data_IF_018279003560
#
_entry.id   IF_018279003560
#
_cell.length_a   1.000
_cell.length_b   1.000
_cell.length_c   1.000
_cell.angle_alpha   90.00
_cell.angle_beta   90.00
_cell.angle_gamma   90.00
#
_symmetry.space_group_name_H-M   'P 1'
#
loop_
_entity.id
_entity.type
_entity.pdbx_description
1 polymer ?
#
# COMPACT_ATOMS: atom_id res chain seq x y z
N UNK A 1 1.13 10.70 -1.44
CA UNK A 1 -0.05 10.56 -0.82
C UNK A 1 -0.51 8.62 -1.17
N UNK A 2 -0.37 7.82 -1.76
CA UNK A 2 -0.92 6.35 -1.38
C UNK A 2 -1.61 5.94 -2.52
N UNK A 3 -2.51 7.00 -3.19
CA UNK A 3 -3.52 6.44 -4.21
C UNK A 3 -2.81 5.57 -5.46
N UNK A 4 -1.70 5.77 -6.01
CA UNK A 4 -1.58 4.44 -6.54
C UNK A 4 -1.16 2.82 -5.87
N UNK A 5 -1.05 3.45 -5.09
CA UNK A 5 -0.77 1.42 -4.26
C UNK A 5 -2.52 1.09 -3.78
N UNK A 6 -3.30 2.10 -3.49
CA UNK A 6 -4.63 1.90 -2.93
C UNK A 6 -5.49 1.60 -4.35
N UNK A 7 -4.84 1.84 -5.63
CA UNK A 7 -5.72 1.10 -6.98
C UNK A 7 -4.86 -0.07 -7.43
N UNK A 8 -3.53 -0.04 -7.52
CA UNK A 8 -2.66 -1.23 -7.67
C UNK A 8 -3.16 -2.36 -6.48
N UNK A 9 -2.92 -2.26 -5.22
CA UNK A 9 -3.56 -3.68 -4.53
C UNK A 9 -5.14 -3.87 -4.91
N UNK A 10 -6.19 -3.12 -4.81
CA UNK A 10 -7.18 -3.47 -5.55
C UNK A 10 -7.38 -4.05 -6.54
N UNK A 11 -6.58 -3.78 -7.67
CA UNK A 11 -6.40 -4.66 -9.28
C UNK A 11 -5.92 -5.64 -9.31
N UNK A 12 -5.34 -6.14 -8.12
CA UNK A 12 -4.59 -7.77 -8.06
C UNK A 12 -4.95 -8.57 -6.59
N UNK A 13 -5.67 -8.27 -5.92
CA UNK A 13 -6.63 -8.91 -4.97
C UNK A 13 -7.68 -8.06 -4.25
N UNK A 14 -8.67 -7.47 -5.14
CA UNK A 14 -10.25 -7.24 -4.44
C UNK A 14 -10.74 -7.56 -3.80
N UNK A 15 -10.87 -8.99 -3.49
CA UNK A 15 -11.35 -9.59 -2.41
C UNK A 15 -10.45 -9.20 -1.12
N UNK A 16 -9.66 -8.77 -0.68
CA UNK A 16 -9.19 -8.34 0.46
C UNK A 16 -9.64 -6.40 0.58
N UNK A 17 -10.29 -6.03 -0.36
CA UNK A 17 -10.39 -4.34 -0.21
C UNK A 17 -11.95 -4.44 0.74
N UNK A 18 -11.78 -4.39 1.91
CA UNK A 18 -13.14 -4.06 2.59
C UNK A 18 -13.50 -2.55 3.09
N UNK A 19 -12.93 -1.82 2.79
CA UNK A 19 -13.47 -0.15 3.37
C UNK A 19 -12.17 1.11 1.68
N UNK A 20 -12.49 1.28 1.29
CA UNK A 20 -12.32 1.93 -0.14
C UNK A 20 -11.16 2.79 0.77
N UNK A 21 -9.88 2.40 0.33
CA UNK A 21 -8.69 3.12 1.00
C UNK A 21 -8.43 4.59 0.33
N UNK A 22 -9.31 4.46 -0.93
CA UNK A 22 -9.46 5.88 -1.92
C UNK A 22 -10.04 6.54 -0.83
N UNK A 23 -11.42 6.67 -0.07
CA UNK A 23 -12.01 7.39 0.47
C UNK A 23 -11.17 7.91 1.82
N UNK A 24 -10.33 7.38 2.38
CA UNK A 24 -9.83 7.83 3.45
C UNK A 24 -9.03 9.18 3.35
N UNK A 25 -9.25 9.91 3.71
CA UNK A 25 -8.43 11.53 3.47
C UNK A 25 -7.01 11.67 4.24
N UNK A 26 -7.28 11.07 5.65
CA UNK A 26 -5.76 11.20 5.87
C UNK A 26 -4.95 10.24 5.64
N UNK A 27 -3.44 10.76 5.21
CA UNK A 27 -2.48 10.46 4.06
C UNK A 27 -1.78 9.62 5.25
N UNK A 28 -1.44 9.55 6.58
CA UNK A 28 -1.11 8.48 6.95
C UNK A 28 -1.89 7.26 7.32
N UNK A 29 -3.17 7.74 8.00
CA UNK A 29 -4.17 6.23 8.26
C UNK A 29 -4.29 5.45 6.97
N UNK A 30 -4.22 6.29 5.60
CA UNK A 30 -4.49 5.51 4.43
C UNK A 30 -3.07 5.10 4.28
N UNK A 31 -1.91 4.83 4.00
CA UNK A 31 -0.69 4.59 4.02
C UNK A 31 -0.91 3.42 5.20
N UNK A 32 -1.31 3.16 5.97
CA UNK A 32 -1.48 2.55 7.34
C UNK A 32 -2.06 1.52 6.82
N UNK A 33 -3.03 1.43 6.14
CA UNK A 33 -4.13 0.73 5.37
C UNK A 33 -3.97 -0.17 4.01
N UNK A 34 -2.63 0.79 3.56
CA UNK A 34 -2.16 -0.08 2.13
C UNK A 34 -1.30 -0.92 2.78
N UNK A 35 -0.30 -0.90 3.63
CA UNK A 35 0.77 -1.59 4.19
C UNK A 35 -0.35 -2.86 5.14
N UNK A 36 -1.60 -2.81 5.91
CA UNK A 36 -2.17 -3.89 6.50
C UNK A 36 -3.04 -4.92 5.21
N UNK A 37 -3.22 -4.05 4.01
CA UNK A 37 -3.86 -4.71 2.78
C UNK A 37 -2.79 -5.65 2.04
N UNK A 38 -1.11 -4.87 2.13
CA UNK A 38 -0.46 -5.85 1.39
C UNK A 38 0.12 -7.07 2.25
N UNK A 39 -0.28 -6.68 3.90
CA UNK A 39 0.55 -7.89 4.69
C UNK A 39 -0.71 -8.86 4.42
N UNK A 40 -1.96 -8.99 4.34
CA UNK A 40 -2.74 -9.57 4.02
C UNK A 40 -3.12 -10.22 2.62
N UNK A 41 -2.31 -9.49 1.69
CA UNK A 41 -2.03 -10.73 0.55
C UNK A 41 -0.39 -11.32 0.65
N UNK A 42 0.31 -11.31 1.90
CA UNK A 42 1.51 -12.12 2.21
C UNK A 42 2.75 -11.36 1.76
N UNK A 43 2.39 -10.15 0.99
CA UNK A 43 3.58 -9.03 0.93
C UNK A 43 3.85 -8.28 2.25
N UNK A 44 4.55 -9.11 2.73
CA UNK A 44 5.33 -8.52 3.74
C UNK A 44 6.19 -7.28 3.78
N UNK A 45 5.85 -6.16 4.05
CA UNK A 45 7.00 -5.29 3.38
C UNK A 45 7.67 -4.34 5.28
N UNK A 46 9.29 -3.83 4.30
CA UNK A 46 9.43 -3.25 5.86
C UNK A 46 9.27 -1.81 5.97
N UNK A 47 8.64 -1.27 4.85
CA UNK A 47 7.80 0.21 4.65
C UNK A 47 7.49 0.62 6.29
N UNK A 48 7.04 1.96 6.84
CA UNK A 48 6.29 2.66 7.66
C UNK A 48 5.15 3.84 6.95
N UNK A 49 4.47 3.56 7.36
CA UNK A 49 3.19 4.31 6.65
C UNK A 49 3.95 5.75 6.46
N UNK A 50 4.71 6.53 7.27
CA UNK A 50 5.52 7.42 7.01
C UNK A 50 6.78 7.56 5.65
N UNK A 51 7.26 6.54 5.17
CA UNK A 51 8.19 6.06 4.27
C UNK A 51 7.25 6.22 2.64
N UNK A 52 5.97 6.37 2.62
CA UNK A 52 4.59 6.40 1.72
C UNK A 52 4.58 8.18 1.57
N UNK A 53 4.24 8.31 2.83
CA UNK A 53 3.61 9.82 3.13
C UNK A 53 4.58 10.57 2.46
N UNK A 54 6.13 10.58 2.75
CA UNK A 54 7.30 11.33 2.70
C UNK A 54 7.94 10.77 1.41
N UNK A 55 7.46 9.87 0.46
CA UNK A 55 7.42 9.37 -1.09
C UNK A 55 8.77 8.98 -0.91
N UNK A 56 9.62 8.56 -0.61
CA UNK A 56 10.74 7.59 -0.52
C UNK A 56 11.05 7.02 -1.50
N UNK A 57 12.12 7.53 -2.89
CA UNK A 57 12.00 6.80 -4.44
C UNK A 57 12.06 5.29 -3.94
N UNK A 58 13.53 4.75 -3.53
CA UNK A 58 13.78 3.54 -3.41
C UNK A 58 13.13 2.30 -2.47
N UNK A 59 12.66 3.11 -1.93
CA UNK A 59 11.60 2.00 -0.61
C UNK A 59 10.50 1.99 -1.29
N UNK A 60 9.86 2.88 -2.39
CA UNK A 60 9.00 3.01 -2.78
C UNK A 60 8.89 1.77 -3.99
N UNK A 61 9.95 1.70 -4.64
CA UNK A 61 10.16 0.65 -6.03
C UNK A 61 10.56 -0.81 -5.63
N UNK A 62 11.15 -0.45 -4.39
CA UNK A 62 11.58 -2.29 -3.71
C UNK A 62 10.22 -2.75 -3.06
N UNK A 63 8.85 -1.66 -2.59
CA UNK A 63 7.74 -2.31 -2.49
C UNK A 63 7.35 -2.29 -3.11
N UNK A 64 6.98 -1.89 -4.65
CA UNK A 64 6.04 -2.67 -5.67
C UNK A 64 7.21 -3.63 -6.21
N UNK A 65 8.15 -3.73 -6.56
CA UNK A 65 8.74 -4.77 -7.21
C UNK A 65 8.71 -6.44 -6.00
N UNK A 66 8.21 -5.93 -4.78
CA UNK A 66 7.88 -6.97 -3.80
C UNK A 66 6.62 -7.11 -3.91
N UNK A 67 5.63 -6.90 -4.21
CA UNK A 67 4.49 -7.23 -4.57
C UNK A 67 4.20 -7.91 -6.16
N UNK A 68 5.11 -7.20 -6.89
CA UNK A 68 4.84 -7.98 -8.48
C UNK A 68 5.92 -9.47 -8.18
N UNK A 69 6.74 -9.79 -7.32
CA UNK A 69 7.23 -11.28 -7.20
C UNK A 69 6.31 -12.44 -6.16
N UNK A 70 5.29 -11.68 -5.61
CA UNK A 70 4.25 -12.37 -4.98
C UNK A 70 3.24 -12.94 -5.83
#
# INVERSE_FOLDING_TARGET
>A
DGEAYAVLLNALAPEHNKKSILDVKDLMERAKLILEYADRMGCKTYLTPKDIVDGSPNLNLAFVAHIFQH
#
